data_IF_245539797528
#
_entry.id   IF_245539797528
#
_cell.length_a   1.000
_cell.length_b   1.000
_cell.length_c   1.000
_cell.angle_alpha   90.00
_cell.angle_beta   90.00
_cell.angle_gamma   90.00
#
_symmetry.space_group_name_H-M   'P 1'
#
loop_
_entity.id
_entity.type
_entity.pdbx_description
1 polymer ?
#
# COMPACT_ATOMS: atom_id res chain seq x y z
N UNK A 1 6.13 3.79 29.92
CA UNK A 1 5.08 2.59 30.58
C UNK A 1 3.51 2.52 29.82
N UNK A 2 3.78 1.79 29.27
CA UNK A 2 2.26 1.56 28.72
C UNK A 2 1.22 1.27 29.50
N UNK A 3 0.35 2.31 29.75
CA UNK A 3 -0.93 1.79 30.26
C UNK A 3 -1.69 0.24 29.76
N UNK A 4 -1.48 -0.42 31.25
CA UNK A 4 -2.42 -1.67 31.24
C UNK A 4 -3.61 -1.21 31.29
N UNK A 5 -4.09 -0.96 30.38
CA UNK A 5 -6.05 -0.46 31.00
C UNK A 5 -6.24 -2.24 31.12
N UNK A 6 -7.35 -2.42 32.25
CA UNK A 6 -8.17 -3.31 32.35
C UNK A 6 -8.75 -3.90 31.06
N UNK A 7 -9.06 -3.95 29.98
CA UNK A 7 -9.75 -3.68 28.85
C UNK A 7 -8.68 -3.72 27.46
N UNK A 8 -8.40 -4.72 27.54
CA UNK A 8 -7.52 -4.46 26.46
C UNK A 8 -7.45 -4.50 24.79
N UNK A 9 -8.62 -4.43 24.69
CA UNK A 9 -9.55 -4.34 23.40
C UNK A 9 -9.77 -5.88 22.66
N UNK A 10 -10.20 -5.82 21.56
CA UNK A 10 -9.95 -6.90 20.62
C UNK A 10 -8.70 -7.39 19.99
N UNK A 11 -7.79 -6.92 20.32
CA UNK A 11 -6.26 -6.87 19.72
C UNK A 11 -5.67 -7.75 20.63
N UNK A 12 -5.71 -8.19 21.75
CA UNK A 12 -5.42 -8.53 23.07
C UNK A 12 -5.73 -10.14 22.76
N UNK A 13 -6.46 -10.48 21.93
CA UNK A 13 -6.96 -12.01 21.72
C UNK A 13 -5.88 -12.68 20.43
N UNK A 14 -4.70 -11.59 19.80
CA UNK A 14 -4.21 -11.98 18.88
C UNK A 14 -2.45 -12.35 19.51
N UNK A 15 -1.74 -12.95 19.32
CA UNK A 15 -0.19 -13.02 19.57
C UNK A 15 0.53 -12.24 18.41
N UNK A 16 0.63 -11.18 18.41
CA UNK A 16 1.05 -10.60 16.79
C UNK A 16 2.43 -10.60 17.44
N UNK A 17 3.46 -11.39 16.64
CA UNK A 17 4.92 -11.38 16.85
C UNK A 17 6.00 -11.36 15.43
N UNK A 18 4.87 -11.20 14.56
CA UNK A 18 5.78 -11.42 13.23
C UNK A 18 4.67 -10.52 11.90
N UNK A 19 5.36 -10.18 11.05
CA UNK A 19 5.69 -9.45 9.81
C UNK A 19 5.34 -10.08 8.74
N UNK A 20 5.39 -9.54 7.87
CA UNK A 20 5.82 -10.19 6.25
C UNK A 20 6.93 -9.06 5.75
N UNK A 21 7.68 -9.45 5.04
CA UNK A 21 8.69 -8.35 4.45
C UNK A 21 7.63 -6.86 3.38
N UNK A 22 8.08 -5.76 3.48
CA UNK A 22 6.96 -4.50 3.03
C UNK A 22 7.04 -5.09 1.66
N UNK A 23 6.02 -4.79 1.18
CA UNK A 23 5.73 -5.34 -0.10
C UNK A 23 5.04 -3.63 -0.79
N UNK A 24 6.09 -3.37 -2.06
CA UNK A 24 5.96 -2.01 -2.53
C UNK A 24 5.38 -2.43 -4.27
N UNK A 25 4.21 -1.40 -3.86
CA UNK A 25 3.09 -1.15 -5.28
C UNK A 25 3.33 0.13 -5.55
N UNK A 26 3.48 -0.12 -7.29
CA UNK A 26 3.42 0.73 -8.04
C UNK A 26 2.13 0.66 -8.64
N UNK A 27 1.00 1.52 -8.96
CA UNK A 27 0.09 1.58 -9.97
C UNK A 27 0.45 2.52 -11.25
N UNK A 28 0.87 2.28 -12.09
CA UNK A 28 1.54 3.62 -13.39
C UNK A 28 0.72 4.53 -13.53
N UNK A 29 -0.61 4.32 -13.13
CA UNK A 29 -2.18 5.10 -14.02
C UNK A 29 -2.86 4.83 -14.82
N UNK A 30 -3.42 5.30 -15.76
CA UNK A 30 -3.95 4.94 -16.94
C UNK A 30 -5.14 3.93 -16.50
N UNK A 31 -5.70 4.00 -15.50
CA UNK A 31 -7.10 3.45 -14.89
C UNK A 31 -6.69 2.17 -14.10
N UNK A 32 -5.57 1.94 -14.02
CA UNK A 32 -5.10 0.73 -12.81
C UNK A 32 -5.66 0.61 -11.93
N UNK A 33 -6.01 -0.71 -11.33
CA UNK A 33 -6.93 -0.35 -10.30
C UNK A 33 -7.00 -2.16 -9.42
N UNK A 34 -7.35 -2.00 -8.62
CA UNK A 34 -7.07 -3.25 -7.71
C UNK A 34 -8.70 -3.68 -7.10
N UNK A 35 -8.92 -4.82 -7.58
CA UNK A 35 -10.78 -5.11 -7.59
C UNK A 35 -10.74 -5.40 -6.29
N UNK A 36 -12.60 -4.96 -6.10
CA UNK A 36 -13.08 -5.76 -4.15
C UNK A 36 -12.40 -6.92 -3.62
N UNK A 37 -11.87 -7.36 -2.71
CA UNK A 37 -10.72 -8.31 -2.04
C UNK A 37 -11.35 -8.56 -0.70
N UNK A 38 -10.51 -9.30 -0.24
CA UNK A 38 -10.44 -9.21 1.31
C UNK A 38 -8.68 -9.64 1.45
N UNK A 39 -8.08 -8.98 2.37
CA UNK A 39 -6.83 -9.37 2.39
C UNK A 39 -6.39 -10.81 3.14
N UNK A 40 -7.79 -11.25 4.20
CA UNK A 40 -6.93 -11.99 5.02
C UNK A 40 -8.36 -13.05 4.78
N UNK A 41 -8.96 -13.77 3.66
CA UNK A 41 -10.30 -14.59 3.67
C UNK A 41 -10.15 -15.96 3.75
N UNK A 42 -9.02 -16.59 4.60
CA UNK A 42 -8.92 -17.65 4.49
C UNK A 42 -7.98 -18.12 5.64
N UNK A 43 -7.79 -17.27 6.38
CA UNK A 43 -6.75 -17.31 7.87
C UNK A 43 -5.80 -17.98 7.52
N UNK A 44 -4.58 -17.32 6.89
CA UNK A 44 -3.64 -17.28 6.55
C UNK A 44 -2.52 -16.75 7.80
N UNK A 45 -2.73 -16.49 8.68
CA UNK A 45 -1.68 -15.52 9.40
C UNK A 45 -2.28 -13.96 9.58
N UNK A 46 -2.66 -13.29 8.91
CA UNK A 46 -2.58 -12.04 8.52
C UNK A 46 -3.50 -11.33 9.08
N UNK A 47 -3.52 -10.61 10.33
CA UNK A 47 -4.57 -9.81 11.35
C UNK A 47 -4.49 -8.41 10.84
N UNK A 48 -3.42 -7.66 10.59
CA UNK A 48 -3.50 -6.38 10.53
C UNK A 48 -2.74 -6.06 9.34
N UNK A 49 -3.12 -5.30 8.27
CA UNK A 49 -2.87 -4.45 7.15
C UNK A 49 -2.54 -3.21 7.44
N UNK A 50 -1.11 -2.68 7.26
CA UNK A 50 -0.55 -1.65 7.77
C UNK A 50 -0.23 -0.96 6.26
N UNK A 51 -0.56 0.10 5.90
CA UNK A 51 -0.49 0.63 4.39
C UNK A 51 0.45 2.40 4.64
N UNK A 52 1.49 2.52 4.08
CA UNK A 52 2.01 3.40 4.07
C UNK A 52 2.01 4.35 2.68
N UNK A 53 1.45 5.24 2.68
CA UNK A 53 0.67 6.35 1.42
C UNK A 53 2.24 7.22 0.67
N UNK A 54 3.09 7.64 0.01
CA UNK A 54 3.91 8.15 -0.67
C UNK A 54 3.68 9.47 -1.66
N UNK A 55 2.09 9.52 -2.40
CA UNK A 55 1.74 10.56 -3.37
C UNK A 55 1.63 12.07 -2.60
N UNK A 56 2.86 12.86 -2.91
CA UNK A 56 2.90 13.83 -2.62
C UNK A 56 1.87 14.75 -3.86
N UNK A 57 1.00 16.20 -3.27
CA UNK A 57 0.24 16.50 -3.50
C UNK A 57 -1.23 15.72 -4.53
N UNK A 58 -1.21 15.19 -3.99
CA UNK A 58 -2.42 13.94 -4.44
C UNK A 58 -3.58 14.54 -4.44
N UNK A 59 -4.23 14.92 -6.09
CA UNK A 59 -5.83 15.65 -6.21
C UNK A 59 -6.54 14.33 -6.50
N UNK A 60 -7.09 14.07 -5.71
CA UNK A 60 -8.05 12.82 -5.82
C UNK A 60 -9.31 12.87 -7.21
N UNK A 61 -9.41 14.52 -7.34
CA UNK A 61 -10.72 14.82 -8.77
C UNK A 61 -9.86 14.54 -9.63
N UNK A 62 -8.31 14.52 -9.87
CA UNK A 62 -7.57 14.56 -11.43
C UNK A 62 -6.92 13.19 -11.47
N UNK A 63 -6.88 12.57 -10.18
CA UNK A 63 -5.62 11.50 -10.21
C UNK A 63 -5.93 10.22 -9.76
N UNK A 64 -7.47 10.42 -9.52
CA UNK A 64 -8.70 9.17 -8.97
C UNK A 64 -7.51 8.36 -7.57
N UNK A 65 -7.69 7.00 -7.61
CA UNK A 65 -6.79 5.83 -6.63
C UNK A 65 -7.21 5.63 -5.17
N UNK A 66 -8.35 6.19 -4.58
CA UNK A 66 -9.10 5.64 -3.75
C UNK A 66 -8.78 4.39 -3.46
N UNK A 67 -8.55 4.09 -1.89
CA UNK A 67 -8.58 3.39 -1.12
C UNK A 67 -10.04 3.23 -1.23
N UNK A 68 -11.00 2.49 -1.18
CA UNK A 68 -12.68 2.57 -0.69
C UNK A 68 -12.54 1.13 -0.27
N UNK A 69 -13.09 0.89 1.29
CA UNK A 69 -13.31 0.26 2.08
C UNK A 69 -15.04 0.01 2.74
N UNK A 70 -15.24 -1.09 2.69
CA UNK A 70 -16.46 -1.73 3.14
C UNK A 70 -16.31 -2.02 4.54
N UNK A 71 -16.99 -1.34 5.28
CA UNK A 71 -16.61 -2.33 6.77
C UNK A 71 -18.03 -3.51 6.88
N UNK A 72 -17.69 -3.85 7.55
CA UNK A 72 -18.63 -5.13 8.18
C UNK A 72 -19.66 -4.49 9.08
N UNK A 73 -20.56 -5.05 8.91
CA UNK A 73 -21.48 -4.50 9.88
C UNK A 73 -22.21 -2.86 9.90
N UNK A 74 -21.77 -2.29 8.35
CA UNK A 74 -21.95 -1.01 8.60
C UNK A 74 -22.81 -0.79 7.12
N UNK A 75 -23.82 -1.33 7.03
CA UNK A 75 -24.11 -1.27 5.46
C UNK A 75 -24.38 0.05 4.58
N UNK A 76 -24.18 1.17 5.65
CA UNK A 76 -24.70 2.22 4.23
C UNK A 76 -23.02 3.40 4.49
N UNK A 77 -22.07 2.80 5.19
CA UNK A 77 -21.46 3.24 5.65
C UNK A 77 -19.96 2.86 4.55
N UNK A 78 -19.38 3.61 3.80
CA UNK A 78 -18.08 3.15 2.88
C UNK A 78 -17.11 4.30 2.92
N UNK A 79 -15.56 3.75 3.44
CA UNK A 79 -14.80 4.44 3.88
C UNK A 79 -13.96 4.85 2.43
N UNK A 80 -13.86 6.10 1.70
CA UNK A 80 -12.77 6.69 0.61
C UNK A 80 -11.57 7.06 1.56
N UNK A 81 -10.68 6.54 1.66
CA UNK A 81 -8.72 6.92 1.76
C UNK A 81 -8.08 7.65 0.66
N UNK A 82 -7.71 8.99 0.69
CA UNK A 82 -6.70 9.15 -0.37
C UNK A 82 -5.33 9.08 0.11
N UNK A 83 -4.74 8.58 -1.34
CA UNK A 83 -3.16 8.13 -0.93
C UNK A 83 -1.99 8.86 -0.82
N UNK A 84 -2.79 9.62 0.23
CA UNK A 84 -1.47 11.15 0.48
C UNK A 84 -0.30 10.69 0.76
N UNK A 85 0.38 11.17 0.83
CA UNK A 85 2.22 11.37 1.42
C UNK A 85 1.89 11.34 2.78
N UNK A 86 2.76 10.68 3.52
CA UNK A 86 3.24 10.54 4.63
C UNK A 86 1.67 10.41 5.59
N UNK A 87 0.74 9.23 4.86
CA UNK A 87 -0.38 8.74 5.35
C UNK A 87 0.35 7.47 5.61
N UNK A 88 -0.63 7.18 7.14
CA UNK A 88 -0.15 5.99 7.43
C UNK A 88 -1.57 4.91 7.63
N UNK A 89 -1.88 4.06 7.26
CA UNK A 89 -2.84 3.70 7.43
C UNK A 89 -2.82 1.98 7.99
N UNK A 90 -4.07 1.45 8.81
CA UNK A 90 -3.67 0.27 9.78
C UNK A 90 -5.59 0.07 9.43
N UNK A 91 -5.80 -1.12 8.85
CA UNK A 91 -6.57 -1.75 9.35
C UNK A 91 -7.18 -3.41 9.62
N UNK A 92 -8.26 -4.18 9.86
CA UNK A 92 -7.73 -5.70 9.75
C UNK A 92 -8.09 -6.40 8.54
N UNK A 93 -7.00 -7.29 8.23
CA UNK A 93 -6.89 -7.61 7.29
C UNK A 93 -8.00 -9.03 6.88
N UNK A 94 -8.91 -9.20 7.64
CA UNK A 94 -9.66 -10.18 7.59
C UNK A 94 -11.07 -9.77 6.72
N UNK A 95 -12.45 -10.58 7.05
CA UNK A 95 -13.57 -9.94 6.03
C UNK A 95 -13.99 -9.17 6.84
N UNK A 96 -13.53 -8.50 7.81
CA UNK A 96 -14.25 -7.35 8.66
C UNK A 96 -13.95 -5.78 7.56
N UNK A 97 -12.88 -6.17 6.53
CA UNK A 97 -12.46 -4.77 5.80
C UNK A 97 -12.37 -5.36 4.69
N UNK A 98 -13.90 -5.79 3.48
CA UNK A 98 -13.57 -6.30 1.77
C UNK A 98 -13.47 -4.66 2.04
N UNK A 99 -12.20 -4.46 0.81
CA UNK A 99 -11.52 -3.38 0.40
C UNK A 99 -11.48 -3.26 -1.20
N UNK A 100 -11.30 -2.25 -2.23
CA UNK A 100 -10.91 -1.88 -3.76
C UNK A 100 -9.91 -0.75 -3.74
N UNK A 101 -8.66 -0.88 -4.62
CA UNK A 101 -8.68 0.71 -5.53
C UNK A 101 -9.04 0.78 -6.61
N UNK A 102 -9.64 2.43 -6.64
CA UNK A 102 -10.45 2.86 -7.30
C UNK A 102 -9.27 3.05 -8.47
N UNK A 103 -9.59 3.02 -9.92
CA UNK A 103 -8.98 3.45 -10.69
C UNK A 103 -7.67 5.07 -10.94
N UNK A 104 -6.67 4.57 -10.76
CA UNK A 104 -5.59 5.57 -10.59
C UNK A 104 -5.21 6.01 -12.10
N UNK A 105 -4.82 7.48 -12.08
CA UNK A 105 -4.79 7.95 -13.68
C UNK A 105 -3.15 8.68 -13.65
N UNK A 106 -2.71 8.57 -12.44
CA UNK A 106 -1.27 8.81 -12.05
C UNK A 106 -0.79 7.80 -11.55
N UNK A 107 0.91 8.21 -11.51
CA UNK A 107 1.42 6.97 -10.88
C UNK A 107 1.53 6.75 -9.24
N UNK A 108 0.70 5.73 -8.74
CA UNK A 108 0.16 6.21 -7.72
C UNK A 108 1.30 5.09 -6.18
N UNK A 109 2.38 5.29 -5.19
CA UNK A 109 2.61 4.48 -4.42
C UNK A 109 2.03 4.28 -3.19
N UNK A 110 2.39 2.95 -2.87
CA UNK A 110 2.07 2.61 -1.47
C UNK A 110 3.47 1.19 -1.15
N UNK A 111 3.16 1.07 0.32
CA UNK A 111 4.06 0.68 0.84
C UNK A 111 3.00 -0.41 1.54
N UNK A 112 3.31 -1.65 2.04
CA UNK A 112 2.13 -2.63 3.02
C UNK A 112 3.28 -3.41 3.62
N UNK A 113 2.62 -3.52 4.88
CA UNK A 113 3.37 -5.01 5.45
C UNK A 113 1.67 -5.55 6.35
N UNK A 114 1.97 -6.76 6.41
CA UNK A 114 0.68 -7.70 7.35
C UNK A 114 1.68 -7.78 8.26
N UNK A 115 1.24 -7.88 9.50
CA UNK A 115 1.36 -8.29 10.85
C UNK A 115 0.51 -9.95 11.14
N UNK A 116 1.04 -10.25 11.73
CA UNK A 116 0.97 -12.23 11.37
C UNK A 116 0.59 -12.84 12.98
N UNK A 117 -0.51 -13.10 13.00
CA UNK A 117 -0.42 -13.59 14.61
C UNK A 117 -0.30 -15.14 14.42
N UNK A 118 0.48 -15.55 15.64
CA UNK A 118 1.45 -16.51 15.43
C UNK A 118 0.63 -17.62 15.53
N UNK A 119 -0.27 -18.68 16.20
CA UNK A 119 -1.31 -19.42 16.23
C UNK A 119 -2.20 -19.67 15.07
N UNK A 120 -2.92 -18.70 14.30
CA UNK A 120 -3.51 -18.56 13.19
C UNK A 120 -2.50 -19.01 11.84
N UNK A 121 -1.46 -18.36 11.95
CA UNK A 121 -0.28 -18.77 10.98
C UNK A 121 0.20 -20.39 10.94
N UNK A 122 0.11 -20.51 12.42
CA UNK A 122 0.91 -22.00 12.45
C UNK A 122 0.28 -23.12 12.29
N UNK A 123 -1.42 -22.72 12.19
CA UNK A 123 -2.68 -23.71 11.45
C UNK A 123 -2.45 -23.64 10.40
N UNK A 124 -2.20 -22.33 9.66
CA UNK A 124 -2.08 -22.39 8.21
C UNK A 124 -0.93 -22.89 7.46
N UNK A 125 0.41 -23.29 7.81
CA UNK A 125 1.00 -23.83 7.49
C UNK A 125 1.28 -25.53 7.96
N UNK A 126 0.28 -25.86 8.78
CA UNK A 126 0.23 -27.08 8.53
C UNK A 126 -1.36 -27.71 8.06
N UNK A 127 -1.90 -27.10 7.76
CA UNK A 127 -2.79 -26.64 6.39
C UNK A 127 -2.07 -27.29 5.12
N UNK A 128 -1.29 -26.14 4.90
CA UNK A 128 -0.74 -25.88 4.15
C UNK A 128 0.49 -27.10 3.50
N UNK A 129 0.61 -28.20 4.82
CA UNK A 129 2.19 -29.50 4.61
C UNK A 129 0.95 -30.26 4.27
N UNK A 130 -0.60 -30.54 4.48
CA UNK A 130 -1.51 -31.79 4.24
C UNK A 130 -1.89 -31.56 3.03
N UNK A 131 -1.85 -30.41 2.38
CA UNK A 131 -2.26 -30.15 0.72
C UNK A 131 -1.59 -31.27 -0.01
N UNK A 132 -1.90 -31.86 -0.44
CA UNK A 132 -0.93 -32.37 -2.08
C UNK A 132 -0.22 -31.18 -2.93
N UNK A 133 1.16 -31.34 -3.11
CA UNK A 133 1.46 -29.95 -3.74
C UNK A 133 1.12 -29.60 -4.87
N UNK A 134 0.34 -28.82 -5.43
CA UNK A 134 -0.19 -28.06 -6.83
C UNK A 134 0.96 -28.67 -7.64
N UNK A 135 1.04 -28.99 -9.09
CA UNK A 135 1.73 -28.99 -10.19
C UNK A 135 2.35 -27.87 -9.89
N UNK A 136 3.45 -27.68 -10.84
CA UNK A 136 4.43 -26.68 -10.48
C UNK A 136 3.35 -25.54 -11.33
N UNK A 137 3.34 -24.82 -10.84
CA UNK A 137 2.40 -23.42 -11.28
C UNK A 137 2.35 -22.35 -10.33
N UNK A 138 3.00 -21.29 -10.20
CA UNK A 138 3.19 -20.08 -9.86
C UNK A 138 1.76 -19.32 -9.37
N UNK A 139 1.17 -19.32 -8.01
CA UNK A 139 0.17 -18.45 -7.99
C UNK A 139 0.33 -16.69 -8.32
N UNK A 140 1.78 -16.59 -7.93
CA UNK A 140 1.69 -14.90 -8.04
C UNK A 140 1.22 -14.05 -9.15
N UNK A 141 0.22 -15.03 -10.51
CA UNK A 141 0.45 -14.39 -11.44
C UNK A 141 -1.21 -13.43 -12.02
N UNK A 142 -1.62 -13.75 -10.98
CA UNK A 142 -3.18 -13.59 -10.65
C UNK A 142 -3.07 -12.05 -9.95
N UNK A 143 -2.40 -11.55 -8.89
CA UNK A 143 -1.98 -9.99 -8.92
C UNK A 143 -2.19 -8.90 -9.54
N UNK A 144 -0.69 -9.72 -10.29
CA UNK A 144 0.14 -8.70 -11.73
C UNK A 144 -1.40 -8.90 -12.73
N UNK A 145 -1.57 -9.63 -12.96
CA UNK A 145 -2.73 -9.36 -14.19
C UNK A 145 -3.99 -8.80 -13.88
N UNK A 146 -4.22 -8.28 -12.78
CA UNK A 146 -5.63 -7.40 -12.10
C UNK A 146 -5.23 -6.08 -12.45
N UNK A 147 -4.09 -5.89 -12.33
CA UNK A 147 -2.92 -4.77 -12.18
C UNK A 147 -2.84 -4.50 -14.03
N UNK A 148 -3.11 -5.28 -14.65
CA UNK A 148 -2.65 -4.61 -16.34
C UNK A 148 -3.06 -4.64 -17.18
N UNK A 149 -4.82 -4.75 -17.22
CA UNK A 149 -5.78 -4.58 -18.29
C UNK A 149 -5.88 -3.68 -19.05
N UNK A 150 -5.50 -3.14 -19.91
CA UNK A 150 -5.97 -2.23 -21.27
C UNK A 150 -4.32 -2.06 -22.31
N UNK A 151 -4.96 -2.10 -23.13
CA UNK A 151 -3.80 -3.24 -24.62
C UNK A 151 -2.41 -1.58 -24.52
N UNK A 152 -1.54 -2.47 -24.74
CA UNK A 152 -0.04 -2.12 -24.81
C UNK A 152 0.04 -1.61 -26.22
N UNK A 153 -0.15 0.15 -26.39
CA UNK A 153 0.51 0.80 -27.11
C UNK A 153 0.24 2.67 -26.72
N UNK A 154 1.55 2.74 -25.89
CA UNK A 154 2.91 3.77 -26.19
C UNK A 154 3.78 3.44 -25.12
N UNK A 155 4.89 2.95 -25.66
CA UNK A 155 6.34 3.18 -25.32
C UNK A 155 6.71 4.83 -24.98
N UNK A 156 6.89 4.90 -23.73
CA UNK A 156 8.38 5.76 -23.57
C UNK A 156 8.65 5.23 -22.23
N UNK A 157 9.95 4.85 -21.76
CA UNK A 157 11.11 4.99 -21.01
C UNK A 157 11.30 5.79 -20.27
N UNK A 158 10.34 6.23 -18.97
CA UNK A 158 11.03 7.35 -18.09
C UNK A 158 12.39 6.91 -17.69
N UNK A 159 13.23 8.27 -17.30
CA UNK A 159 14.80 8.19 -17.20
C UNK A 159 14.69 7.87 -15.55
N UNK A 160 15.14 6.84 -15.24
CA UNK A 160 15.33 6.52 -13.68
C UNK A 160 16.09 8.12 -13.23
N UNK A 161 15.53 8.67 -12.58
CA UNK A 161 16.17 10.05 -11.90
C UNK A 161 16.80 9.94 -10.80
N UNK A 162 18.44 9.50 -11.01
CA UNK A 162 19.75 9.08 -10.00
C UNK A 162 19.63 10.64 -9.24
N UNK A 163 19.18 10.10 -7.76
CA UNK A 163 19.55 10.65 -6.25
C UNK A 163 20.36 10.18 -5.84
N UNK A 164 21.15 11.42 -5.50
CA UNK A 164 22.31 11.49 -5.28
C UNK A 164 22.60 11.88 -4.09
N UNK A 165 23.24 11.82 -2.80
CA UNK A 165 23.28 12.66 -1.65
C UNK A 165 24.45 13.02 -1.12
N UNK A 166 24.23 14.55 -1.23
CA UNK A 166 25.09 15.21 -0.22
C UNK A 166 26.38 15.38 -0.51
N UNK A 167 27.01 16.40 -0.54
CA UNK A 167 28.67 16.63 -0.31
C UNK A 167 28.33 18.49 0.11
N UNK A 168 29.04 18.49 0.98
CA UNK A 168 29.51 19.94 2.10
C UNK A 168 30.41 20.91 1.36
N UNK A 169 30.43 22.20 1.50
CA UNK A 169 31.30 23.40 1.30
C UNK A 169 32.53 23.07 0.33
N UNK A 170 32.47 24.34 -0.64
CA UNK A 170 33.48 25.11 0.39
C UNK A 170 33.10 26.71 -1.03
N UNK A 171 33.26 27.94 0.16
CA UNK A 171 32.84 29.09 -0.27
C UNK A 171 33.91 29.66 -1.83
N UNK A 172 33.76 30.42 -2.43
CA UNK A 172 34.12 31.75 -2.95
C UNK A 172 33.81 32.32 -4.12
N UNK A 173 33.43 33.73 -4.04
CA UNK A 173 33.20 34.65 -5.73
C UNK A 173 31.87 35.38 -5.88
N UNK A 174 32.52 36.29 -5.37
CA UNK A 174 31.52 37.59 -5.99
C UNK A 174 31.50 38.75 -6.99
N UNK A 175 30.47 39.42 -7.22
CA UNK A 175 30.68 40.02 -8.69
C UNK A 175 28.54 39.97 -8.82
N UNK A 176 28.08 40.52 -9.54
CA UNK A 176 27.31 42.06 -8.99
C UNK A 176 25.62 41.97 -9.23
N UNK A 177 25.71 43.35 -8.62
CA UNK A 177 24.47 44.00 -9.09
C UNK A 177 24.18 44.70 -10.19
N UNK A 178 23.17 44.63 -11.00
CA UNK A 178 22.89 45.71 -11.79
C UNK A 178 21.22 45.84 -11.89
N UNK A 179 20.73 46.65 -10.97
CA UNK A 179 19.40 47.51 -11.78
C UNK A 179 19.69 48.68 -12.96
N UNK A 180 18.53 48.30 -13.78
CA UNK A 180 18.10 49.62 -14.14
C UNK A 180 16.97 48.91 -15.67
N UNK A 181 16.26 49.45 -15.59
CA UNK A 181 15.21 50.62 -15.54
C UNK A 181 14.29 50.90 -16.27
N UNK A 182 13.29 51.37 -16.01
CA UNK A 182 12.04 52.54 -16.74
C UNK A 182 11.34 51.64 -17.44
N UNK A 183 9.76 52.04 -17.52
CA UNK A 183 8.82 52.87 -17.26
C UNK A 183 7.84 52.50 -16.27
#
# INVERSE_FOLDING_TARGET
RCCRSRKGGLLRKYRINQRTKAMIACYPGCGTHYVKHVDNPNQDGRVITSIYYLNKDWDVNTQGGLLRMFPAGQSSQVANIVPAFDRMLFFWSDRRNPHEVLPAYSVRFAITVWYLDAEEREKALQRAQREPRPAQGYPQQQQQQQQQQQPANMLHPFPFASYQPGGRNIRTGAIGQQFSGQR
#
